data_IF_020724436535
#
_entry.id   IF_020724436535
#
_cell.length_a   1.000
_cell.length_b   1.000
_cell.length_c   1.000
_cell.angle_alpha   90.00
_cell.angle_beta   90.00
_cell.angle_gamma   90.00
#
_symmetry.space_group_name_H-M   'P 1'
#
loop_
_entity.id
_entity.type
_entity.pdbx_description
1 polymer ?
#
# COMPACT_ATOMS: atom_id res chain seq x y z
N UNK A 1 -2.33 -40.68 25.20
CA UNK A 1 -2.63 -41.06 24.06
C UNK A 1 -2.50 -39.40 23.26
N UNK A 2 -1.57 -39.31 22.62
CA UNK A 2 -1.25 -38.04 22.31
C UNK A 2 -1.40 -37.79 20.47
N UNK A 3 -2.36 -37.22 20.22
CA UNK A 3 -2.91 -36.99 18.75
C UNK A 3 -1.47 -36.24 18.40
N UNK A 4 -1.10 -37.09 17.58
CA UNK A 4 -0.21 -36.61 15.85
C UNK A 4 -1.06 -35.74 15.39
N UNK A 5 -0.71 -34.94 15.57
CA UNK A 5 -0.94 -33.53 14.37
C UNK A 5 -0.33 -33.33 13.44
N UNK A 6 0.42 -34.10 13.33
CA UNK A 6 1.16 -34.43 11.80
C UNK A 6 1.15 -35.16 10.54
N UNK A 7 -1.13 -35.69 10.81
CA UNK A 7 -1.10 -36.50 10.07
C UNK A 7 -2.49 -35.75 9.52
N UNK A 8 -2.92 -34.88 10.38
CA UNK A 8 -3.50 -33.97 9.43
C UNK A 8 -3.49 -32.98 8.82
N UNK A 9 -1.99 -32.54 8.53
CA UNK A 9 -1.39 -31.50 7.65
C UNK A 9 -0.99 -32.23 6.32
N UNK A 10 -0.49 -33.60 6.42
CA UNK A 10 0.00 -33.98 4.86
C UNK A 10 -1.10 -34.04 3.49
N UNK A 11 -2.47 -33.49 4.22
CA UNK A 11 -3.60 -33.31 2.88
C UNK A 11 -3.89 -31.50 2.27
N UNK A 12 -3.29 -30.66 3.34
CA UNK A 12 -3.63 -29.59 2.95
C UNK A 12 -2.08 -28.67 1.77
N UNK A 13 -2.61 -29.19 1.03
CA UNK A 13 -1.73 -28.64 -0.42
C UNK A 13 -2.80 -28.00 -0.92
N UNK A 14 -3.72 -27.33 -0.44
CA UNK A 14 -4.68 -26.35 -1.68
C UNK A 14 -3.21 -25.55 -1.89
N UNK A 15 -2.86 -25.44 -3.32
CA UNK A 15 -2.37 -24.82 -4.36
C UNK A 15 -3.25 -23.34 -3.69
N UNK A 16 -2.16 -22.25 -3.19
CA UNK A 16 -3.09 -20.73 -2.88
C UNK A 16 -3.74 -20.27 -3.96
N UNK A 17 -4.77 -20.27 -3.75
CA UNK A 17 -5.79 -19.84 -5.35
C UNK A 17 -5.26 -18.29 -5.41
N UNK A 18 -4.05 -17.67 -4.92
CA UNK A 18 -3.92 -16.38 -5.45
C UNK A 18 -2.53 -16.35 -5.63
N UNK A 19 -1.50 -17.49 -5.39
CA UNK A 19 -0.36 -17.82 -5.81
C UNK A 19 0.39 -17.78 -7.14
N UNK A 20 -0.84 -17.01 -8.05
CA UNK A 20 -0.26 -17.26 -9.22
C UNK A 20 0.41 -16.13 -9.56
N UNK A 21 1.42 -16.05 -10.23
CA UNK A 21 2.63 -15.10 -10.76
C UNK A 21 2.12 -14.62 -12.37
N UNK A 22 2.48 -13.52 -12.28
CA UNK A 22 2.71 -12.94 -14.10
C UNK A 22 4.11 -12.60 -14.39
N UNK A 23 4.31 -13.71 -15.00
CA UNK A 23 5.59 -13.88 -15.77
C UNK A 23 6.47 -13.34 -16.56
N UNK A 24 5.12 -12.43 -17.00
CA UNK A 24 6.01 -11.35 -18.50
C UNK A 24 5.83 -9.62 -17.81
N UNK A 25 5.51 -9.21 -16.47
CA UNK A 25 5.87 -8.50 -15.92
C UNK A 25 6.84 -7.06 -16.29
N UNK A 26 6.78 -6.32 -16.94
CA UNK A 26 8.26 -5.52 -17.83
C UNK A 26 7.92 -4.13 -16.59
N UNK A 27 8.61 -4.49 -15.91
CA UNK A 27 8.76 -3.36 -14.83
C UNK A 27 9.67 -2.26 -15.75
N UNK A 28 9.04 -0.96 -15.35
CA UNK A 28 9.33 0.27 -16.28
C UNK A 28 10.45 0.99 -15.03
N UNK A 29 10.73 0.62 -14.03
CA UNK A 29 11.65 1.00 -12.73
C UNK A 29 12.06 -0.28 -11.86
N UNK A 30 12.86 -0.37 -11.45
CA UNK A 30 13.28 -1.63 -10.27
C UNK A 30 14.55 -0.42 -9.44
N UNK A 31 14.72 -0.34 -8.33
CA UNK A 31 15.76 0.18 -7.56
C UNK A 31 16.59 -0.72 -7.08
N UNK A 32 17.52 -0.07 -7.09
CA UNK A 32 18.83 -0.86 -6.59
C UNK A 32 18.58 -2.04 -5.37
N UNK A 33 19.02 -2.79 -4.95
CA UNK A 33 18.85 -3.33 -3.82
C UNK A 33 19.50 -2.69 -2.52
N UNK A 34 18.95 -2.67 -1.30
CA UNK A 34 19.72 -1.54 0.02
C UNK A 34 18.80 -0.59 0.24
N UNK A 35 18.96 -0.50 1.82
CA UNK A 35 18.26 0.30 2.20
C UNK A 35 19.35 1.33 2.61
N UNK A 36 19.51 2.42 2.02
CA UNK A 36 20.49 3.54 2.52
C UNK A 36 19.53 5.24 1.50
N UNK A 37 20.63 6.48 2.01
CA UNK A 37 19.67 7.39 1.51
C UNK A 37 19.69 7.83 0.48
N UNK A 38 20.19 7.24 -0.82
CA UNK A 38 20.21 7.66 -1.85
C UNK A 38 18.82 6.81 -2.59
N UNK A 39 18.75 5.63 -2.19
CA UNK A 39 17.33 4.99 -2.29
C UNK A 39 16.34 5.82 -1.60
N UNK A 40 16.47 6.37 -0.55
CA UNK A 40 15.16 7.10 -0.35
C UNK A 40 15.05 8.52 -0.41
N UNK A 41 16.65 9.27 -1.35
CA UNK A 41 16.06 10.48 -2.25
C UNK A 41 15.68 9.92 -3.18
N UNK A 42 16.07 9.11 -4.28
CA UNK A 42 15.63 8.41 -5.32
C UNK A 42 13.86 8.02 -5.56
N UNK A 43 13.33 7.50 -4.18
CA UNK A 43 12.09 7.43 -4.42
C UNK A 43 11.35 8.83 -4.23
N UNK A 44 11.77 9.89 -3.26
CA UNK A 44 10.93 11.13 -3.28
C UNK A 44 10.85 11.63 -4.32
N UNK A 45 12.22 11.92 -5.25
CA UNK A 45 12.70 12.38 -6.23
C UNK A 45 11.79 11.71 -7.24
N UNK A 46 11.48 10.35 -7.75
CA UNK A 46 10.87 9.81 -8.64
C UNK A 46 8.89 10.26 -8.30
N UNK A 47 8.66 10.30 -7.39
CA UNK A 47 7.38 10.73 -6.65
C UNK A 47 6.86 11.98 -6.79
N UNK A 48 8.32 13.08 -7.17
CA UNK A 48 8.14 14.52 -7.33
C UNK A 48 7.34 14.97 -5.97
N UNK A 49 8.03 13.90 -4.62
CA UNK A 49 7.30 14.97 -3.15
C UNK A 49 8.13 16.28 -3.07
N UNK A 50 7.28 17.03 -1.85
CA UNK A 50 7.92 17.99 -1.27
C UNK A 50 8.71 17.61 -0.30
N UNK A 51 9.63 19.08 -0.31
CA UNK A 51 10.90 19.02 0.57
C UNK A 51 10.95 18.57 1.72
N UNK A 52 9.72 18.93 2.37
CA UNK A 52 9.32 18.10 3.83
C UNK A 52 8.95 17.17 3.99
N UNK A 53 8.75 15.75 2.65
CA UNK A 53 8.33 14.71 3.35
C UNK A 53 9.52 14.10 2.84
N UNK A 54 10.25 14.33 1.98
CA UNK A 54 12.00 13.84 1.96
C UNK A 54 12.75 14.20 2.85
N UNK A 55 12.66 14.94 3.89
CA UNK A 55 13.25 15.02 4.88
C UNK A 55 12.91 14.25 5.99
N UNK A 56 11.75 14.20 6.37
CA UNK A 56 11.10 13.20 7.01
C UNK A 56 11.35 11.27 6.97
N UNK A 57 11.08 11.38 5.45
CA UNK A 57 12.20 10.09 4.85
C UNK A 57 13.37 9.52 5.29
N UNK A 58 14.27 10.73 4.89
CA UNK A 58 15.55 10.44 5.43
C UNK A 58 15.76 10.77 6.89
N UNK A 59 15.23 11.22 7.58
CA UNK A 59 15.18 11.26 9.07
C UNK A 59 14.81 9.90 9.76
N UNK A 60 13.60 9.03 9.07
CA UNK A 60 12.82 8.19 9.01
C UNK A 60 14.15 7.04 8.80
N UNK A 61 14.70 6.95 7.75
CA UNK A 61 15.74 6.20 7.87
C UNK A 61 17.01 5.96 8.39
N UNK A 62 17.43 7.37 9.17
CA UNK A 62 18.41 7.22 10.40
C UNK A 62 17.77 6.41 11.22
N UNK A 63 16.74 6.70 11.52
CA UNK A 63 15.79 6.18 13.10
C UNK A 63 16.07 4.99 13.02
N UNK A 64 15.22 4.29 11.79
CA UNK A 64 15.76 3.12 11.08
C UNK A 64 16.59 2.45 12.21
N UNK A 65 17.93 2.79 11.64
CA UNK A 65 19.48 2.06 11.86
C UNK A 65 19.57 2.52 13.47
N UNK A 66 19.47 3.58 14.02
CA UNK A 66 19.24 3.18 15.07
C UNK A 66 18.59 2.36 16.12
N UNK A 67 17.59 1.96 15.85
CA UNK A 67 16.52 1.66 16.30
C UNK A 67 17.16 0.13 16.60
N UNK A 68 17.44 -1.07 17.42
CA UNK A 68 17.83 -2.39 17.04
C UNK A 68 16.24 -3.13 16.73
N UNK A 69 16.97 -4.52 16.21
CA UNK A 69 15.72 -5.34 15.54
C UNK A 69 14.95 -5.93 16.66
N UNK A 70 13.95 -6.10 16.94
CA UNK A 70 13.26 -6.73 17.75
C UNK A 70 13.23 -7.73 18.34
N UNK A 71 13.39 -8.35 19.66
CA UNK A 71 14.00 -9.98 19.65
C UNK A 71 12.43 -10.46 20.39
N UNK A 72 11.61 -10.39 19.85
CA UNK A 72 10.19 -10.94 20.15
C UNK A 72 9.19 -10.70 19.02
N UNK A 73 8.32 -11.53 18.89
CA UNK A 73 7.57 -11.84 17.54
C UNK A 73 8.04 -12.95 16.60
N UNK A 74 7.79 -12.68 15.59
CA UNK A 74 8.76 -13.78 14.27
C UNK A 74 10.61 -13.76 14.49
N UNK A 75 11.10 -14.54 14.11
CA UNK A 75 12.05 -14.73 14.34
C UNK A 75 12.28 -13.69 12.36
N UNK A 76 13.57 -12.41 13.06
CA UNK A 76 14.18 -11.84 12.09
C UNK A 76 15.65 -11.61 11.91
N UNK A 77 15.87 -13.06 12.45
CA UNK A 77 17.58 -13.35 12.22
C UNK A 77 17.88 -13.16 10.65
N UNK A 78 16.99 -13.73 9.88
CA UNK A 78 17.24 -13.72 8.37
C UNK A 78 17.03 -12.64 7.72
N UNK A 79 16.27 -11.96 7.94
CA UNK A 79 16.00 -10.81 7.24
C UNK A 79 17.26 -9.68 7.14
N UNK A 80 17.54 -10.02 5.82
CA UNK A 80 18.80 -9.01 5.20
C UNK A 80 17.94 -7.47 4.50
N UNK A 81 17.78 -6.76 4.79
CA UNK A 81 17.79 -5.62 4.72
C UNK A 81 18.34 -4.76 2.92
N UNK A 82 19.64 -5.59 3.13
CA UNK A 82 20.25 -4.69 2.20
C UNK A 82 20.10 -5.76 0.60
N UNK A 83 19.53 -6.75 0.81
CA UNK A 83 18.82 -7.75 -0.04
C UNK A 83 17.51 -7.82 -0.66
N UNK A 84 16.66 -6.34 -0.37
CA UNK A 84 15.51 -6.08 -0.35
C UNK A 84 15.25 -4.61 -1.49
N UNK A 85 14.43 -4.87 -2.44
CA UNK A 85 13.98 -4.18 -3.77
C UNK A 85 12.85 -3.08 -2.82
N UNK A 86 13.31 -1.89 -2.23
CA UNK A 86 12.30 -1.17 -1.95
C UNK A 86 11.31 -0.22 -2.74
N UNK A 87 11.51 -0.29 -3.84
CA UNK A 87 10.59 0.47 -4.95
C UNK A 87 10.89 -0.45 -6.46
N UNK A 88 9.71 -0.51 -6.78
CA UNK A 88 9.47 -1.05 -7.95
C UNK A 88 8.16 0.00 -9.37
N UNK A 89 8.56 -0.06 -10.50
CA UNK A 89 6.99 0.58 -11.01
C UNK A 89 7.06 -0.34 -12.17
N UNK A 90 5.45 -0.80 -12.01
CA UNK A 90 5.37 -1.96 -12.75
C UNK A 90 4.75 -1.21 -14.43
N UNK A 91 4.86 0.27 -14.33
CA UNK A 91 4.10 0.80 -16.42
C UNK A 91 4.22 2.08 -15.19
N UNK A 92 4.78 3.13 -16.78
CA UNK A 92 4.95 4.42 -16.53
C UNK A 92 3.67 5.07 -16.54
N UNK A 93 2.37 4.43 -16.69
CA UNK A 93 1.27 5.51 -16.75
C UNK A 93 0.46 4.68 -15.88
N UNK A 94 -0.69 5.41 -14.49
CA UNK A 94 -1.24 4.87 -14.00
C UNK A 94 -2.66 5.66 -14.99
N UNK A 95 -3.11 4.33 -14.71
CA UNK A 95 -4.30 4.31 -15.72
C UNK A 95 -5.57 4.88 -14.79
N UNK A 96 -6.20 5.96 -15.44
CA UNK A 96 -7.17 6.61 -14.76
C UNK A 96 -8.25 6.41 -14.81
N UNK A 97 -8.64 5.65 -16.10
CA UNK A 97 -9.92 4.33 -16.02
C UNK A 97 -9.37 3.56 -16.31
N UNK A 98 -10.56 1.86 -15.65
CA UNK A 98 -10.73 0.75 -15.84
C UNK A 98 -9.72 0.51 -17.18
N UNK A 99 -10.47 0.58 -18.18
CA UNK A 99 -9.73 0.72 -19.48
C UNK A 99 -8.36 1.00 -19.97
N UNK A 100 -8.11 1.93 -19.26
CA UNK A 100 -6.30 2.21 -19.21
C UNK A 100 -5.88 1.17 -18.58
N UNK A 101 -6.00 0.73 -17.76
CA UNK A 101 -5.31 -0.58 -17.06
C UNK A 101 -4.63 -1.44 -17.87
N UNK A 102 -3.25 -2.25 -18.02
CA UNK A 102 -2.62 -2.94 -18.83
C UNK A 102 -3.44 -3.75 -18.25
N UNK A 103 -3.32 -4.91 -19.83
CA UNK A 103 -4.51 -6.09 -19.60
C UNK A 103 -3.36 -7.11 -18.82
N UNK A 104 -2.51 -7.65 -18.31
CA UNK A 104 -2.27 -8.41 -17.32
C UNK A 104 -2.80 -7.75 -16.14
N UNK A 105 -2.18 -6.72 -15.65
CA UNK A 105 -2.96 -6.28 -14.52
C UNK A 105 -4.72 -6.50 -14.07
N UNK A 106 -5.29 -6.05 -15.24
CA UNK A 106 -6.71 -6.83 -15.37
C UNK A 106 -7.16 -8.15 -15.23
N UNK A 107 -6.51 -8.87 -15.79
CA UNK A 107 -6.82 -10.28 -15.91
C UNK A 107 -6.37 -10.65 -14.44
N UNK A 108 -5.07 -10.23 -14.08
CA UNK A 108 -5.07 -10.53 -12.07
C UNK A 108 -6.33 -9.94 -11.51
N UNK A 109 -6.82 -8.95 -11.63
CA UNK A 109 -7.80 -8.76 -10.59
C UNK A 109 -9.38 -9.00 -11.15
N UNK A 110 -9.75 -9.38 -12.60
CA UNK A 110 -10.26 -10.27 -12.88
C UNK A 110 -10.77 -11.47 -12.05
N UNK A 111 -9.77 -12.37 -11.94
CA UNK A 111 -9.45 -13.49 -11.06
C UNK A 111 -9.84 -13.40 -9.76
N UNK A 112 -9.31 -11.86 -9.07
CA UNK A 112 -10.10 -11.69 -8.53
C UNK A 112 -10.92 -10.94 -7.68
N UNK A 113 -11.89 -11.09 -8.59
CA UNK A 113 -13.36 -10.73 -9.06
C UNK A 113 -13.68 -9.35 -8.38
N UNK A 114 -12.79 -8.31 -8.53
CA UNK A 114 -12.82 -6.61 -8.25
C UNK A 114 -13.94 -6.19 -9.28
N UNK A 115 -14.18 -6.16 -10.19
CA UNK A 115 -14.60 -5.66 -11.45
C UNK A 115 -16.22 -5.61 -10.80
N UNK A 116 -16.96 -7.05 -10.25
CA UNK A 116 -18.02 -7.43 -10.34
C UNK A 116 -18.12 -6.66 -8.61
N UNK A 117 -17.56 -7.09 -7.77
CA UNK A 117 -17.53 -6.54 -6.27
C UNK A 117 -17.76 -4.78 -6.49
N UNK A 118 -16.59 -4.34 -7.72
CA UNK A 118 -17.40 -2.64 -7.56
C UNK A 118 -18.38 -2.50 -7.98
N UNK A 119 -19.47 -2.89 -9.30
CA UNK A 119 -20.48 -2.78 -9.96
C UNK A 119 -21.29 -3.52 -9.00
N UNK A 120 -21.64 -4.29 -7.80
CA UNK A 120 -22.52 -4.49 -7.45
C UNK A 120 -22.51 -3.83 -5.40
N UNK A 121 -21.25 -3.39 -5.27
CA UNK A 121 -21.34 -3.68 -3.54
C UNK A 121 -20.31 -2.73 -2.98
N UNK A 122 -19.53 -1.56 -4.08
CA UNK A 122 -18.78 -0.51 -3.18
C UNK A 122 -19.02 1.01 -3.58
N UNK A 123 -18.37 1.90 -2.93
CA UNK A 123 -18.50 3.56 -3.01
C UNK A 123 -17.49 3.60 -3.74
N UNK A 124 -16.13 3.27 -3.27
CA UNK A 124 -15.18 3.24 -4.02
C UNK A 124 -14.04 2.33 -4.13
N UNK A 125 -13.41 2.03 -5.09
CA UNK A 125 -12.10 1.30 -5.23
C UNK A 125 -10.82 1.58 -5.37
N UNK A 126 -10.13 1.34 -4.77
CA UNK A 126 -8.53 1.80 -4.72
C UNK A 126 -7.58 0.51 -5.21
N UNK A 127 -6.53 0.01 -6.10
CA UNK A 127 -5.91 -1.10 -6.03
C UNK A 127 -4.80 -1.30 -6.25
N UNK A 128 -3.91 -1.35 -5.98
CA UNK A 128 -2.45 -1.43 -6.05
C UNK A 128 -1.84 -2.44 -6.72
N UNK A 129 -0.56 -2.43 -7.21
CA UNK A 129 0.11 -3.34 -7.97
C UNK A 129 1.73 -3.01 -7.70
N UNK A 130 2.36 -3.93 -6.66
CA UNK A 130 3.48 -3.27 -6.20
C UNK A 130 3.62 -2.41 -5.22
N UNK A 131 4.36 -1.62 -6.03
CA UNK A 131 4.72 0.11 -5.35
C UNK A 131 3.35 1.20 -5.57
N UNK A 132 2.52 1.22 -6.71
CA UNK A 132 2.09 2.19 -7.21
C UNK A 132 0.42 2.02 -7.47
N UNK A 133 -0.12 2.48 -7.02
CA UNK A 133 -1.53 2.32 -7.24
C UNK A 133 -2.09 2.66 -8.84
N UNK A 134 -2.61 1.55 -9.24
CA UNK A 134 -2.53 1.25 -10.74
C UNK A 134 -4.37 1.76 -10.92
N UNK A 135 -5.36 1.80 -10.25
CA UNK A 135 -6.85 2.32 -10.51
C UNK A 135 -7.45 2.70 -8.85
N UNK A 136 -7.84 3.92 -9.20
CA UNK A 136 -8.87 4.45 -8.67
C UNK A 136 -10.15 5.02 -9.17
N UNK A 137 -11.47 4.69 -8.23
CA UNK A 137 -12.66 5.07 -8.28
C UNK A 137 -13.38 5.60 -7.22
N UNK A 138 -14.14 6.74 -7.35
CA UNK A 138 -14.69 6.61 -6.19
C UNK A 138 -16.20 7.20 -7.02
N UNK A 139 -17.51 7.04 -6.50
CA UNK A 139 -18.74 7.35 -6.76
C UNK A 139 -18.89 8.85 -6.64
N UNK A 140 -19.34 9.85 -8.15
CA UNK A 140 -19.38 10.88 -8.02
C UNK A 140 -20.37 11.67 -7.08
N UNK A 141 -21.05 10.94 -6.37
CA UNK A 141 -22.06 11.62 -4.72
C UNK A 141 -21.59 11.85 -3.56
N UNK A 142 -19.98 10.65 -3.55
CA UNK A 142 -19.37 11.04 -2.36
C UNK A 142 -18.39 12.34 -3.09
N UNK A 143 -17.94 12.21 -3.48
CA UNK A 143 -17.46 13.32 -4.09
C UNK A 143 -17.76 15.06 -3.89
N UNK A 144 -19.35 14.58 -4.18
CA UNK A 144 -19.79 15.96 -4.36
C UNK A 144 -19.89 16.41 -2.77
N UNK A 145 -20.05 15.44 -2.18
CA UNK A 145 -20.36 15.67 -0.50
C UNK A 145 -18.64 15.92 0.38
N UNK A 146 -17.78 16.03 -0.66
CA UNK A 146 -16.80 16.38 -0.22
C UNK A 146 -15.55 14.72 0.27
N UNK A 147 -16.35 13.88 0.10
CA UNK A 147 -15.32 12.84 0.84
C UNK A 147 -14.27 12.75 -0.27
N UNK A 148 -13.18 12.23 -0.03
CA UNK A 148 -11.78 12.21 -0.56
C UNK A 148 -11.27 10.70 -0.63
N UNK A 149 -11.10 10.20 -1.45
CA UNK A 149 -10.86 8.52 -1.23
C UNK A 149 -9.62 8.86 -2.58
N UNK A 150 -8.15 8.41 -2.39
CA UNK A 150 -7.11 8.29 -3.40
C UNK A 150 -6.29 7.80 -2.41
N UNK A 151 -5.25 7.38 -3.78
CA UNK A 151 -3.63 6.76 -3.09
C UNK A 151 -3.43 7.31 -2.10
N UNK A 152 -2.26 7.52 -1.55
CA UNK A 152 -1.56 8.39 -0.67
C UNK A 152 -0.53 8.96 -1.29
N UNK A 153 0.20 8.77 -2.87
CA UNK A 153 0.75 9.69 -3.07
C UNK A 153 -0.08 10.90 -4.09
N UNK A 154 -1.30 10.58 -4.87
CA UNK A 154 -2.38 11.81 -5.42
C UNK A 154 -2.59 12.71 -4.06
N UNK A 155 -2.87 12.10 -2.59
CA UNK A 155 -3.07 13.11 -1.61
C UNK A 155 -2.23 13.76 -1.50
N UNK A 156 -0.84 13.27 -1.14
CA UNK A 156 0.20 14.76 -1.17
C UNK A 156 0.75 15.65 -1.74
N UNK A 157 0.33 14.76 -3.67
CA UNK A 157 0.09 15.76 -3.96
C UNK A 157 -1.08 16.81 -4.33
N UNK A 158 -2.24 16.46 -4.09
CA UNK A 158 -3.59 17.62 -4.54
C UNK A 158 -4.07 17.89 -3.08
N UNK A 159 -3.37 17.28 -1.86
CA UNK A 159 -4.10 17.67 -0.34
C UNK A 159 -2.88 17.69 0.53
N UNK A 160 -1.70 18.47 0.03
CA UNK A 160 -0.61 18.36 0.88
C UNK A 160 -0.83 18.82 2.37
N UNK A 161 -2.08 19.96 2.49
CA UNK A 161 -2.36 20.44 3.69
C UNK A 161 -2.62 19.28 4.93
N UNK A 162 -3.55 18.77 4.27
CA UNK A 162 -4.64 17.35 4.78
C UNK A 162 -3.08 16.67 5.29
N UNK A 163 -2.59 15.91 4.48
CA UNK A 163 -1.09 14.83 4.08
C UNK A 163 -0.02 15.35 5.32
N UNK A 164 -0.12 16.95 5.32
CA UNK A 164 1.15 17.59 6.39
C UNK A 164 0.21 17.34 7.79
N UNK A 165 -1.20 17.84 7.88
CA UNK A 165 -1.36 17.64 9.12
C UNK A 165 -1.71 16.51 9.90
N UNK A 166 -1.65 15.46 9.08
CA UNK A 166 -2.22 14.29 9.91
C UNK A 166 -1.21 13.02 9.60
N UNK A 167 0.26 13.10 8.89
CA UNK A 167 0.60 12.18 8.67
C UNK A 167 1.92 12.35 9.69
N UNK A 168 1.90 10.99 10.57
CA UNK A 168 2.89 11.01 11.40
C UNK A 168 2.32 11.24 12.94
N UNK A 169 1.06 11.66 13.19
CA UNK A 169 0.36 11.90 14.00
C UNK A 169 0.05 11.15 15.51
N UNK A 170 -0.24 9.70 14.76
CA UNK A 170 -0.77 8.73 15.12
C UNK A 170 0.12 7.76 15.43
N UNK A 171 1.32 7.41 14.35
CA UNK A 171 2.17 6.41 14.27
C UNK A 171 3.14 7.45 13.84
N UNK A 172 4.18 7.99 14.73
CA UNK A 172 5.23 8.62 14.49
C UNK A 172 6.12 8.09 13.89
N UNK A 173 6.89 8.73 13.26
CA UNK A 173 8.28 7.97 12.61
C UNK A 173 9.41 7.22 13.61
N UNK A 174 9.16 7.58 15.09
CA UNK A 174 9.75 7.35 16.34
C UNK A 174 9.61 6.19 17.07
N UNK A 175 8.59 5.55 16.91
CA UNK A 175 7.53 4.93 17.43
C UNK A 175 8.28 3.30 17.23
N UNK A 176 7.90 2.60 16.59
CA UNK A 176 9.02 1.44 16.28
C UNK A 176 9.87 1.36 15.16
N UNK A 177 11.02 0.45 14.73
CA UNK A 177 11.95 -0.08 14.17
C UNK A 177 11.28 -0.05 12.76
N UNK A 178 9.85 -0.80 12.57
CA UNK A 178 9.21 -1.15 11.57
C UNK A 178 8.55 0.08 10.77
N UNK A 179 7.62 1.02 11.36
CA UNK A 179 7.15 2.28 11.66
C UNK A 179 8.46 3.18 10.63
N UNK A 180 9.60 3.01 11.16
CA UNK A 180 10.60 3.98 11.27
C UNK A 180 10.88 3.16 9.23
N UNK A 181 11.11 2.57 9.20
CA UNK A 181 11.29 1.96 7.69
C UNK A 181 9.91 1.93 6.91
N UNK A 182 9.20 1.84 7.52
CA UNK A 182 8.07 2.04 6.62
C UNK A 182 7.58 3.92 6.15
N UNK A 183 7.78 4.51 7.07
CA UNK A 183 8.60 6.21 7.16
C UNK A 183 9.17 6.73 5.91
N UNK A 184 10.62 5.93 5.85
CA UNK A 184 11.52 6.20 4.92
C UNK A 184 11.36 5.66 3.48
N UNK A 185 10.55 4.42 3.05
CA UNK A 185 10.25 3.74 2.12
C UNK A 185 9.19 3.64 1.49
N UNK A 186 7.78 3.96 2.80
CA UNK A 186 6.44 3.81 1.82
C UNK A 186 5.75 4.49 0.17
N UNK A 187 5.38 3.53 -0.52
CA UNK A 187 5.12 3.83 -1.46
C UNK A 187 3.28 2.94 -1.37
N UNK A 188 3.09 4.12 -2.48
CA UNK A 188 1.07 3.95 -2.43
C UNK A 188 0.47 3.71 -0.74
N UNK A 189 -0.61 3.02 -0.57
CA UNK A 189 -1.29 3.18 0.42
C UNK A 189 -2.56 3.87 0.01
N UNK A 190 -3.45 4.53 1.25
CA UNK A 190 -4.81 4.56 0.71
C UNK A 190 -4.90 6.01 1.43
N UNK A 191 -5.50 6.81 0.99
CA UNK A 191 -5.99 8.17 1.57
C UNK A 191 -7.00 8.43 1.90
N UNK A 192 -8.12 8.67 2.85
CA UNK A 192 -9.45 8.86 3.27
C UNK A 192 -9.93 9.84 3.95
N UNK A 193 -10.30 11.17 3.37
CA UNK A 193 -11.05 12.17 4.04
C UNK A 193 -12.60 11.97 4.00
N UNK A 194 -13.10 12.42 4.79
CA UNK A 194 -14.30 12.33 5.31
C UNK A 194 -15.08 13.58 6.55
N UNK A 195 -15.92 14.07 5.49
CA UNK A 195 -16.00 15.56 5.97
C UNK A 195 -17.25 15.57 7.26
N UNK A 196 -17.10 16.73 8.20
CA UNK A 196 -18.10 16.54 9.07
C UNK A 196 -19.83 16.48 8.79
N UNK A 197 -20.24 15.21 9.46
CA UNK A 197 -22.00 14.69 9.39
C UNK A 197 -21.74 13.75 7.74
N UNK A 198 -20.93 13.47 7.78
CA UNK A 198 -20.83 12.66 6.05
C UNK A 198 -21.20 11.67 6.30
N UNK A 199 -21.99 10.88 6.24
CA UNK A 199 -21.74 9.35 6.06
C UNK A 199 -21.80 8.68 4.80
N UNK A 200 -20.78 7.58 4.40
CA UNK A 200 -20.60 6.78 3.69
C UNK A 200 -21.15 5.20 3.54
N UNK A 201 -22.56 5.17 3.10
CA UNK A 201 -23.26 3.83 3.69
C UNK A 201 -22.92 2.68 3.10
N UNK A 202 -21.94 2.70 1.79
CA UNK A 202 -21.40 1.73 1.18
C UNK A 202 -19.92 1.58 1.73
N UNK A 203 -18.82 0.47 1.71
CA UNK A 203 -17.27 0.67 1.65
C UNK A 203 -17.01 1.54 1.14
N UNK A 204 -16.28 1.81 1.54
CA UNK A 204 -14.58 2.15 0.53
C UNK A 204 -13.42 0.87 0.65
N UNK A 205 -13.14 0.05 -0.56
CA UNK A 205 -12.49 -0.71 -0.48
C UNK A 205 -10.88 -0.73 -1.12
N UNK A 206 -9.56 -0.76 -0.33
CA UNK A 206 -8.34 -0.73 -1.04
C UNK A 206 -8.01 -2.31 -1.23
N UNK A 207 -7.24 -2.28 -2.40
CA UNK A 207 -6.93 -4.07 -2.46
C UNK A 207 -5.45 -3.78 -2.87
N UNK A 208 -4.55 -5.08 -2.14
CA UNK A 208 -3.31 -4.43 -2.28
C UNK A 208 -2.84 -5.77 -2.72
N UNK A 209 -1.69 -6.25 -3.89
CA UNK A 209 -1.12 -7.07 -4.57
C UNK A 209 0.51 -6.95 -4.81
N UNK A 210 0.92 -7.72 -4.44
CA UNK A 210 2.64 -8.15 -5.18
C UNK A 210 2.36 -9.19 -5.87
N UNK A 211 3.57 -8.73 -6.80
CA UNK A 211 3.81 -10.18 -7.60
C UNK A 211 5.57 -10.36 -7.59
N UNK A 212 6.40 -9.19 -7.47
CA UNK A 212 7.49 -9.60 -7.50
C UNK A 212 8.42 -10.54 -6.54
N UNK A 213 8.98 -10.86 -6.35
CA UNK A 213 10.17 -11.60 -5.46
C UNK A 213 11.01 -10.88 -4.96
N UNK A 214 10.81 -10.88 -3.69
CA UNK A 214 12.53 -9.92 -3.13
C UNK A 214 12.19 -8.67 -3.29
N UNK A 215 10.68 -8.40 -3.14
CA UNK A 215 9.96 -7.09 -3.24
C UNK A 215 9.61 -6.89 -1.33
N UNK A 216 10.21 -5.38 -1.23
CA UNK A 216 9.08 -5.07 0.19
C UNK A 216 7.96 -4.18 -0.30
N UNK A 217 6.65 -4.49 0.21
CA UNK A 217 5.92 -3.55 0.22
C UNK A 217 5.91 -2.93 1.48
N UNK A 218 5.70 -1.85 1.76
CA UNK A 218 5.58 -0.36 2.50
C UNK A 218 4.51 0.35 2.45
N UNK A 219 2.93 -0.13 2.05
CA UNK A 219 2.07 0.69 2.31
C UNK A 219 1.31 2.13 3.32
N UNK A 220 0.91 2.90 3.15
CA UNK A 220 0.82 3.72 3.77
C UNK A 220 -0.62 4.56 3.84
N UNK A 221 -1.23 3.84 4.57
CA UNK A 221 -3.03 4.35 5.06
C UNK A 221 -3.30 5.23 5.82
N UNK A 222 -3.45 6.46 5.48
CA UNK A 222 -4.21 7.31 6.60
C UNK A 222 -5.86 7.89 5.92
N UNK A 223 -6.57 7.73 7.11
CA UNK A 223 -8.03 8.16 7.48
C UNK A 223 -8.60 8.97 8.19
N UNK A 224 -9.06 10.38 7.84
CA UNK A 224 -9.32 11.07 8.48
C UNK A 224 -10.83 10.76 7.93
N UNK A 225 -11.64 11.29 9.67
CA UNK A 225 -13.15 11.17 10.00
C UNK A 225 -13.41 12.23 10.98
N UNK A 226 -13.81 13.11 10.13
CA UNK A 226 -14.60 14.14 10.95
C UNK A 226 -15.87 14.21 12.14
N UNK A 227 -16.07 14.97 12.65
CA UNK A 227 -16.80 14.94 13.82
C UNK A 227 -19.05 14.50 13.08
N UNK A 228 -18.25 13.60 13.69
CA UNK A 228 -20.52 12.62 12.92
C UNK A 228 -20.34 12.62 12.20
N UNK A 229 -19.14 11.96 11.16
CA UNK A 229 -18.75 11.55 10.34
C UNK A 229 -18.98 9.93 10.39
N UNK A 230 -19.13 9.59 9.15
CA UNK A 230 -18.93 7.71 9.24
C UNK A 230 -18.34 7.32 7.82
N UNK A 231 -17.36 6.22 8.22
CA UNK A 231 -17.06 5.37 7.37
C UNK A 231 -16.85 4.02 7.31
N UNK A 232 -16.97 2.70 6.27
CA UNK A 232 -16.92 1.74 6.64
C UNK A 232 -15.22 1.55 5.34
N UNK A 233 -14.27 1.06 6.10
CA UNK A 233 -13.62 0.93 4.88
C UNK A 233 -12.56 -0.53 5.40
N UNK A 234 -12.20 -1.09 4.34
CA UNK A 234 -12.35 -2.26 4.13
C UNK A 234 -10.40 -2.72 3.17
N UNK A 235 -9.54 -3.07 3.97
CA UNK A 235 -8.31 -3.21 3.03
C UNK A 235 -8.48 -5.05 3.10
N UNK A 236 -7.71 -5.13 2.03
CA UNK A 236 -7.41 -6.46 1.82
C UNK A 236 -5.44 -6.23 0.79
N UNK A 237 -4.79 -7.60 1.45
CA UNK A 237 -3.46 -7.60 0.91
C UNK A 237 -3.50 -9.34 0.24
N UNK A 238 -2.82 -9.45 -0.97
CA UNK A 238 -2.73 -10.78 -1.47
C UNK A 238 -0.94 -10.83 -2.30
N UNK A 239 -0.35 -11.52 -1.83
CA UNK A 239 0.82 -11.96 -1.78
C UNK A 239 1.19 -13.68 -2.74
N UNK A 240 1.70 -13.83 -3.48
CA UNK A 240 1.80 -15.11 -4.24
C UNK A 240 2.59 -16.23 -3.10
#
# INVERSE_FOLDING_TARGET
>A
MTIDLSSQVQGIKDEYKYGFRDSDAHYSFKSEKGLNRDIVHQISEMKGEPQWMRDIRLKAHDVFWQKPTPTWGGDLSHLNYNDIHYYMKAADRQGKTWDDVPAEIKNTFDKLGIPEAERKFLAGVGAQYESEVVYHSLREDLQKKGVIFVDTDTALREHPDLVREYFGTVIPTHDNKFAALNTAVWSGGSFVYVPAGVKVDIPLQAYFRINAENMGQFERTLIIVEEGAQVHYVEGCTAP
#
